data_IF_411017443876
#
_entry.id   IF_411017443876
#
_cell.length_a   1.000
_cell.length_b   1.000
_cell.length_c   1.000
_cell.angle_alpha   90.00
_cell.angle_beta   90.00
_cell.angle_gamma   90.00
#
_symmetry.space_group_name_H-M   'P 1'
#
loop_
_entity.id
_entity.type
_entity.pdbx_description
1 polymer ?
#
# COMPACT_ATOMS: atom_id res chain seq x y z
N UNK A 1 -9.88 4.71 -9.94
CA UNK A 1 -9.85 3.50 -9.39
C UNK A 1 -9.55 3.89 -7.79
N UNK A 2 -8.30 4.61 -7.33
CA UNK A 2 -8.14 5.15 -5.69
C UNK A 2 -8.82 6.01 -5.36
N UNK A 3 -9.84 6.25 -5.86
CA UNK A 3 -10.58 7.52 -5.82
C UNK A 3 -11.53 8.06 -4.20
N UNK A 4 -11.70 7.04 -3.31
CA UNK A 4 -12.66 6.68 -2.46
C UNK A 4 -11.74 5.58 -1.43
N UNK A 5 -11.02 6.21 -0.36
CA UNK A 5 -10.46 5.63 0.86
C UNK A 5 -11.35 5.73 1.57
N UNK A 6 -11.16 4.64 2.62
CA UNK A 6 -11.48 3.52 4.24
C UNK A 6 -9.90 4.21 4.73
N UNK A 7 -10.21 4.80 5.89
CA UNK A 7 -8.78 5.03 6.28
C UNK A 7 -9.43 4.57 8.00
N UNK A 8 -9.20 3.44 8.31
CA UNK A 8 -9.12 2.85 9.70
C UNK A 8 -8.32 3.95 10.93
N UNK A 9 -9.05 4.39 11.56
CA UNK A 9 -8.52 5.37 13.33
C UNK A 9 -8.86 4.45 14.07
N UNK A 10 -7.61 4.34 15.26
CA UNK A 10 -8.11 3.79 16.45
C UNK A 10 -7.11 4.96 17.58
N UNK A 11 -6.68 5.97 17.01
CA UNK A 11 -6.36 7.22 17.69
C UNK A 11 -4.99 7.05 18.00
N UNK A 12 -4.54 6.19 17.53
CA UNK A 12 -3.18 5.98 18.03
C UNK A 12 -2.04 7.30 17.07
N UNK A 13 -0.90 7.94 17.21
CA UNK A 13 -0.31 8.70 16.32
C UNK A 13 -0.02 8.34 15.72
N UNK A 14 0.43 7.06 15.48
CA UNK A 14 0.64 6.21 13.90
C UNK A 14 -1.13 6.63 12.29
N UNK A 15 -2.25 6.51 13.68
CA UNK A 15 -3.46 6.20 12.70
C UNK A 15 -3.69 8.33 12.33
N UNK A 16 -3.42 8.80 13.11
CA UNK A 16 -3.32 10.11 12.45
C UNK A 16 -2.33 10.76 11.52
N UNK A 17 -0.89 10.36 11.75
CA UNK A 17 -0.51 10.20 10.12
C UNK A 17 -1.09 9.62 9.49
N UNK A 18 -1.48 8.26 9.11
CA UNK A 18 -2.00 7.91 7.83
C UNK A 18 -3.16 8.72 7.92
N UNK A 19 -4.24 9.69 8.54
CA UNK A 19 -5.54 10.44 7.78
C UNK A 19 -4.10 11.38 7.62
N UNK A 20 -3.53 12.43 8.12
CA UNK A 20 -2.72 13.36 7.69
C UNK A 20 -2.19 13.16 5.92
N UNK A 21 -2.02 11.57 6.07
CA UNK A 21 -1.25 11.59 4.23
C UNK A 21 -2.28 11.23 3.61
N UNK A 22 -3.40 10.81 3.80
CA UNK A 22 -4.42 10.40 3.30
C UNK A 22 -4.86 11.77 2.73
N UNK A 23 -5.11 12.97 3.48
CA UNK A 23 -4.73 14.71 2.95
C UNK A 23 -4.53 14.52 1.63
N UNK A 24 -2.99 14.33 1.82
CA UNK A 24 -2.23 14.69 0.53
C UNK A 24 -2.54 13.40 -0.62
N UNK A 25 -3.41 12.70 -0.25
CA UNK A 25 -3.63 11.76 -1.94
C UNK A 25 -4.40 12.69 -2.92
N UNK A 26 -4.96 14.01 -2.30
CA UNK A 26 -6.22 14.48 -3.05
C UNK A 26 -5.06 14.80 -4.41
N UNK A 27 -3.68 14.55 -4.24
CA UNK A 27 -3.01 15.23 -5.45
C UNK A 27 -2.53 13.70 -6.62
N UNK A 28 -2.94 12.81 -6.05
CA UNK A 28 -2.86 11.39 -6.83
C UNK A 28 -4.03 10.50 -7.20
N UNK A 29 -5.45 12.29 -7.14
CA UNK A 29 -6.76 11.40 -7.76
C UNK A 29 -7.70 10.94 -6.76
N UNK A 30 -7.22 10.87 -5.52
CA UNK A 30 -8.51 10.94 -4.18
C UNK A 30 -9.35 11.99 -4.45
N UNK A 31 -10.76 11.54 -3.98
CA UNK A 31 -11.51 12.17 -3.80
C UNK A 31 -12.47 12.44 -2.74
N UNK A 32 -12.44 11.25 -2.13
CA UNK A 32 -13.14 11.15 -0.79
C UNK A 32 -12.63 10.08 -0.28
N UNK A 33 -12.36 10.76 1.40
CA UNK A 33 -12.24 10.00 2.65
C UNK A 33 -13.13 9.81 3.59
N UNK A 34 -13.05 8.37 3.76
CA UNK A 34 -13.78 7.86 4.52
C UNK A 34 -13.00 7.78 6.07
N UNK A 35 -13.05 8.66 7.19
CA UNK A 35 -12.73 8.19 8.55
C UNK A 35 -13.67 7.14 9.21
N UNK A 36 -13.13 5.35 9.48
CA UNK A 36 -13.80 4.57 9.78
C UNK A 36 -12.62 4.58 11.50
N UNK A 37 -13.90 4.65 12.89
CA UNK A 37 -12.99 4.30 13.67
C UNK A 37 -14.35 2.74 14.56
N UNK A 38 -13.85 1.90 14.66
CA UNK A 38 -14.02 0.75 15.52
C UNK A 38 -14.18 0.42 16.87
N UNK A 39 -14.31 1.45 17.59
CA UNK A 39 -13.67 1.24 19.14
C UNK A 39 -15.10 1.66 19.96
N UNK A 40 -14.67 0.31 21.21
CA UNK A 40 -15.20 0.08 21.58
C UNK A 40 -16.71 1.29 22.93
N UNK A 41 -15.99 1.85 23.12
CA UNK A 41 -16.11 3.68 23.82
C UNK A 41 -16.41 4.91 22.10
N UNK A 42 -17.43 5.19 22.18
CA UNK A 42 -17.17 6.44 21.53
C UNK A 42 -17.81 7.16 21.77
N UNK A 43 -17.20 8.58 21.79
CA UNK A 43 -18.20 10.17 21.59
C UNK A 43 -17.89 10.49 20.22
N UNK A 44 -18.45 10.82 19.43
CA UNK A 44 -18.48 11.62 17.80
C UNK A 44 -17.78 12.71 18.08
N UNK A 45 -17.92 13.21 19.55
CA UNK A 45 -17.14 14.42 20.43
C UNK A 45 -15.54 13.81 20.44
N UNK A 46 -14.94 13.18 19.97
CA UNK A 46 -13.36 12.82 20.50
C UNK A 46 -12.73 13.60 19.82
N UNK A 47 -11.71 14.88 20.72
CA UNK A 47 -11.16 15.94 19.83
C UNK A 47 -9.87 15.40 19.14
N UNK A 48 -9.39 14.40 18.85
CA UNK A 48 -8.50 13.83 17.87
C UNK A 48 -9.61 13.72 17.04
N UNK A 49 -10.30 12.61 16.70
CA UNK A 49 -11.47 12.41 15.67
C UNK A 49 -11.46 13.88 14.90
N UNK A 50 -12.19 15.00 15.87
CA UNK A 50 -12.55 15.99 15.42
C UNK A 50 -11.06 16.55 14.64
N UNK A 51 -10.17 16.97 14.92
CA UNK A 51 -8.85 17.26 14.82
C UNK A 51 -8.75 16.95 12.96
N UNK A 52 -8.39 15.75 12.87
CA UNK A 52 -8.14 15.08 12.05
C UNK A 52 -9.22 15.17 10.85
N UNK A 53 -10.78 15.20 10.87
CA UNK A 53 -11.84 15.82 10.38
C UNK A 53 -11.33 17.41 9.71
N UNK A 54 -11.47 18.29 10.72
CA UNK A 54 -11.29 20.03 10.68
C UNK A 54 -9.66 19.35 9.34
N UNK A 55 -8.95 19.20 9.66
CA UNK A 55 -7.38 18.68 8.67
C UNK A 55 -8.00 18.19 7.39
N UNK A 56 -8.95 17.17 7.17
CA UNK A 56 -9.43 16.65 5.88
C UNK A 56 -10.27 17.94 5.00
N UNK A 57 -11.06 19.12 5.98
CA UNK A 57 -11.62 20.18 5.53
C UNK A 57 -10.61 20.62 4.96
N UNK A 58 -9.28 21.35 5.48
CA UNK A 58 -8.75 21.95 4.90
C UNK A 58 -8.07 21.38 3.83
N UNK A 59 -7.92 20.29 3.17
CA UNK A 59 -7.68 19.75 2.11
C UNK A 59 -8.58 19.88 1.01
N UNK A 60 -9.55 20.62 0.96
CA UNK A 60 -10.61 20.06 -0.12
C UNK A 60 -10.83 18.98 -0.51
N UNK A 61 -10.78 17.64 0.56
CA UNK A 61 -11.35 16.39 -0.14
C UNK A 61 -12.69 16.22 0.72
N UNK A 62 -13.66 15.54 -0.13
CA UNK A 62 -14.88 15.34 0.34
C UNK A 62 -14.41 14.31 1.70
N UNK A 63 -15.08 14.02 3.06
CA UNK A 63 -14.75 13.29 3.68
C UNK A 63 -15.76 13.20 4.68
N UNK A 64 -15.89 11.82 5.58
CA UNK A 64 -16.81 12.01 6.73
C UNK A 64 -16.19 11.17 7.41
N UNK A 65 -16.69 11.08 8.96
CA UNK A 65 -16.71 10.60 10.04
C UNK A 65 -17.84 9.31 10.27
N UNK A 66 -16.91 7.80 10.22
CA UNK A 66 -18.33 6.88 10.47
C UNK A 66 -17.44 6.01 11.89
N UNK A 67 -18.57 5.72 12.42
CA UNK A 67 -18.11 5.25 14.42
C UNK A 67 -18.86 4.33 14.29
N UNK A 68 -18.52 3.15 14.59
CA UNK A 68 -19.24 1.89 14.92
C UNK A 68 -18.43 1.29 15.98
N UNK A 69 -19.03 0.63 17.07
CA UNK A 69 -18.47 -0.62 17.82
C UNK A 69 -18.82 -1.71 17.64
N UNK A 70 -17.82 -2.37 17.47
CA UNK A 70 -17.61 -4.06 17.09
C UNK A 70 -16.29 -4.48 17.87
N UNK A 71 -16.48 -5.85 18.24
CA UNK A 71 -15.03 -6.64 18.97
C UNK A 71 -14.38 -7.10 17.60
N UNK A 72 -14.55 -7.19 16.65
CA UNK A 72 -14.05 -8.01 15.91
C UNK A 72 -13.75 -6.57 14.64
N UNK A 73 -12.18 -5.63 14.98
CA UNK A 73 -11.88 -4.66 14.11
C UNK A 73 -11.79 -4.92 12.90
N UNK A 74 -11.02 -6.05 12.54
CA UNK A 74 -10.55 -6.47 10.73
C UNK A 74 -11.87 -6.73 9.95
N UNK A 75 -12.93 -7.78 10.40
CA UNK A 75 -13.81 -7.61 10.22
C UNK A 75 -14.90 -6.10 9.71
N UNK A 76 -15.19 -5.43 10.87
CA UNK A 76 -15.90 -4.15 10.94
C UNK A 76 -15.03 -3.35 9.62
N UNK A 77 -13.60 -3.32 9.39
CA UNK A 77 -12.91 -2.31 8.87
C UNK A 77 -13.66 -2.99 7.18
N UNK A 78 -13.29 -4.42 6.76
CA UNK A 78 -13.76 -4.64 5.56
C UNK A 78 -14.80 -4.40 5.34
N UNK A 79 -16.39 -4.53 5.95
CA UNK A 79 -17.70 -4.35 5.72
C UNK A 79 -17.56 -2.94 5.71
N UNK A 80 -17.36 -2.23 6.40
CA UNK A 80 -17.26 -0.72 6.27
C UNK A 80 -16.77 -0.22 4.75
N UNK A 81 -15.77 -0.54 3.97
CA UNK A 81 -15.07 -0.48 3.23
C UNK A 81 -15.99 -0.88 2.36
N UNK A 82 -16.82 -1.91 2.42
CA UNK A 82 -17.76 -2.43 1.09
C UNK A 82 -19.04 -1.50 1.27
N UNK A 83 -19.59 -1.38 2.39
CA UNK A 83 -20.89 -0.07 2.86
C UNK A 83 -20.86 1.30 2.41
N UNK A 84 -19.24 1.27 1.73
CA UNK A 84 -19.50 2.58 2.00
C UNK A 84 -18.31 2.69 0.39
N UNK A 85 -18.66 1.74 -0.33
CA UNK A 85 -18.16 1.91 -1.66
C UNK A 85 -16.48 2.55 -2.06
N UNK A 86 -16.22 2.04 -0.93
CA UNK A 86 -14.72 2.15 -0.95
C UNK A 86 -13.52 1.63 -1.60
N UNK A 87 -12.83 2.36 -2.48
CA UNK A 87 -12.20 1.36 -4.17
C UNK A 87 -10.84 1.22 -3.13
N UNK A 88 -10.09 1.64 -1.93
CA UNK A 88 -8.82 1.26 -1.61
C UNK A 88 -9.07 1.18 0.25
N UNK A 89 -8.35 0.67 0.76
CA UNK A 89 -8.20 1.02 2.36
C UNK A 89 -6.51 1.22 2.19
N UNK A 90 -6.45 2.83 3.68
CA UNK A 90 -5.33 2.80 3.86
C UNK A 90 -5.09 2.77 5.64
N UNK A 91 -4.21 2.13 5.89
CA UNK A 91 -3.98 2.25 7.13
C UNK A 91 -2.51 2.08 7.78
N UNK A 92 -2.42 2.53 8.92
CA UNK A 92 -1.05 2.43 9.44
C UNK A 92 -0.84 0.78 9.70
N UNK A 93 0.50 0.68 9.82
CA UNK A 93 1.05 -0.80 9.89
C UNK A 93 0.85 -1.30 11.13
N UNK A 94 1.03 -0.83 12.23
CA UNK A 94 1.02 -0.72 13.86
C UNK A 94 -0.01 0.51 14.13
N UNK A 95 -0.65 0.16 15.28
CA UNK A 95 -1.73 1.03 16.26
C UNK A 95 -0.82 1.04 17.03
N UNK A 96 -1.86 0.97 18.55
CA UNK A 96 -1.57 1.62 20.02
C UNK A 96 -0.45 0.18 20.52
N UNK A 97 0.64 -0.03 20.06
CA UNK A 97 1.89 -0.65 20.84
C UNK A 97 3.31 -0.17 20.29
N UNK A 98 4.00 -0.38 21.23
CA UNK A 98 5.11 0.07 21.10
C UNK A 98 5.63 -1.75 20.78
N UNK A 99 5.71 -1.99 19.46
CA UNK A 99 6.11 -2.94 19.25
C UNK A 99 7.41 -2.22 18.14
N UNK A 100 8.10 -3.86 18.03
CA UNK A 100 9.82 -3.30 17.42
C UNK A 100 9.18 -3.43 15.80
N UNK A 101 10.37 -2.52 15.77
CA UNK A 101 10.48 -1.90 14.09
C UNK A 101 10.15 -2.88 12.60
N UNK A 102 9.41 -4.20 12.98
CA UNK A 102 9.25 -4.83 12.10
C UNK A 102 8.07 -5.75 12.18
N UNK A 103 6.61 -5.04 12.84
CA UNK A 103 5.76 -5.89 13.01
C UNK A 103 4.22 -5.06 12.76
N UNK A 104 3.78 -5.72 11.21
CA UNK A 104 2.28 -5.18 11.27
C UNK A 104 1.67 -5.95 12.29
N UNK A 105 0.59 -4.69 12.73
CA UNK A 105 -0.71 -5.55 13.50
C UNK A 105 -1.08 -6.16 13.39
N UNK A 106 -1.67 -6.99 14.24
CA UNK A 106 -2.90 -7.67 14.02
C UNK A 106 -3.96 -7.48 12.83
N UNK A 107 -4.54 -6.30 13.44
CA UNK A 107 -5.65 -6.08 12.41
C UNK A 107 -5.22 -5.69 11.24
N UNK A 108 -3.95 -4.69 10.88
CA UNK A 108 -3.65 -4.92 9.77
C UNK A 108 -3.29 -5.47 8.94
N UNK A 109 -2.91 -7.57 9.70
CA UNK A 109 -2.36 -8.44 9.26
C UNK A 109 -3.58 -9.06 8.27
N UNK A 110 -4.51 -9.01 9.09
CA UNK A 110 -5.97 -9.34 9.42
C UNK A 110 -6.64 -8.88 8.40
N UNK A 111 -6.85 -7.37 7.89
CA UNK A 111 -7.10 -6.56 6.80
C UNK A 111 -6.47 -7.34 5.51
N UNK A 112 -5.14 -6.86 5.30
CA UNK A 112 -4.35 -7.49 4.05
C UNK A 112 -4.63 -9.25 3.63
N UNK A 113 -4.97 -9.57 4.69
CA UNK A 113 -5.51 -11.28 4.56
C UNK A 113 -7.01 -11.49 3.62
N UNK A 114 -7.08 -10.48 4.15
CA UNK A 114 -8.79 -10.77 3.76
C UNK A 114 -9.75 -9.73 2.68
N UNK A 115 -8.85 -8.75 2.53
CA UNK A 115 -9.49 -7.59 1.76
C UNK A 115 -9.50 -8.19 0.45
N UNK A 116 -10.76 -7.81 -0.77
CA UNK A 116 -10.59 -7.69 -2.02
C UNK A 116 -10.45 -6.32 -2.43
N UNK A 117 -10.25 -5.79 -1.98
CA UNK A 117 -9.37 -4.13 -2.12
C UNK A 117 -8.18 -4.11 -1.99
N UNK A 118 -7.29 -3.22 -2.78
CA UNK A 118 -5.75 -2.91 -2.94
C UNK A 118 -6.09 -2.42 -1.12
N UNK A 119 -4.55 -2.54 -0.69
CA UNK A 119 -4.39 -2.16 0.83
C UNK A 119 -3.15 -0.85 0.96
N UNK A 120 -3.18 -0.13 0.99
CA UNK A 120 -1.90 0.74 1.28
C UNK A 120 -2.14 0.69 2.82
N UNK A 121 -0.08 -0.25 3.07
CA UNK A 121 0.20 0.08 4.38
C UNK A 121 1.46 1.01 4.92
N UNK A 122 1.05 1.69 5.11
CA UNK A 122 2.32 2.98 6.02
C UNK A 122 3.02 2.55 7.54
N UNK A 123 4.14 2.92 7.24
CA UNK A 123 4.92 2.90 8.70
C UNK A 123 5.25 3.98 8.73
N UNK A 124 4.99 4.32 9.54
CA UNK A 124 5.32 5.87 10.73
C UNK A 124 6.42 5.67 11.59
N UNK A 125 7.52 6.01 11.31
CA UNK A 125 8.83 6.33 12.49
C UNK A 125 8.14 6.50 13.92
N UNK A 126 8.67 6.08 14.86
CA UNK A 126 8.19 6.72 16.16
C UNK A 126 8.37 7.66 16.38
N UNK A 127 9.66 8.42 16.13
CA UNK A 127 10.33 9.55 16.22
C UNK A 127 9.02 10.65 15.50
N UNK A 128 8.42 10.55 15.02
CA UNK A 128 7.30 11.52 14.33
C UNK A 128 6.29 11.68 14.87
N UNK A 129 6.30 10.93 16.64
CA UNK A 129 5.15 11.09 17.45
C UNK A 129 5.37 12.52 17.96
N UNK A 130 6.73 13.05 17.91
CA UNK A 130 6.20 14.87 18.56
C UNK A 130 5.67 15.29 17.45
N UNK A 131 5.66 15.10 16.33
CA UNK A 131 4.91 16.07 15.17
C UNK A 131 4.59 15.43 13.61
N UNK A 132 3.66 14.94 14.34
CA UNK A 132 3.17 13.84 13.08
C UNK A 132 2.88 14.45 11.48
N UNK A 133 2.24 15.81 11.72
CA UNK A 133 1.94 16.48 10.79
C UNK A 133 3.34 17.36 10.04
N UNK A 134 3.97 17.65 10.64
CA UNK A 134 5.65 18.03 9.72
C UNK A 134 6.01 17.30 9.17
N UNK A 135 6.31 15.86 9.85
CA UNK A 135 6.74 14.48 9.40
C UNK A 135 5.92 14.19 7.66
N UNK A 136 4.55 13.52 7.89
CA UNK A 136 4.33 13.47 7.03
C UNK A 136 3.90 14.56 5.69
N UNK A 137 3.88 16.32 6.10
CA UNK A 137 4.67 17.51 5.04
C UNK A 137 5.63 17.10 4.61
N UNK A 138 6.76 16.92 5.42
CA UNK A 138 7.96 17.07 5.06
C UNK A 138 8.33 15.58 3.95
N UNK A 139 7.75 14.56 4.12
CA UNK A 139 7.88 13.07 3.59
C UNK A 139 7.84 13.28 1.61
N UNK A 140 8.72 12.65 1.04
CA UNK A 140 8.71 11.70 -0.33
C UNK A 140 7.82 11.86 -0.60
N UNK A 141 6.77 12.44 -2.40
CA UNK A 141 5.93 11.64 -2.25
C UNK A 141 5.86 10.26 -2.59
N UNK A 142 4.72 10.25 -2.56
CA UNK A 142 4.48 8.59 -2.43
C UNK A 142 4.47 7.88 -3.81
N UNK A 143 4.33 8.67 -5.08
CA UNK A 143 4.62 7.91 -6.03
C UNK A 143 6.07 8.62 -7.05
N UNK A 144 6.58 9.15 -5.90
CA UNK A 144 7.85 9.55 -6.19
C UNK A 144 8.78 8.41 -7.74
N UNK A 145 8.78 7.27 -6.60
CA UNK A 145 9.39 5.94 -6.96
C UNK A 145 8.83 4.85 -6.45
N UNK A 146 8.36 3.99 -7.31
CA UNK A 146 7.35 2.98 -7.27
C UNK A 146 8.36 1.45 -7.71
N UNK A 147 8.43 0.72 -6.43
CA UNK A 147 8.72 -0.37 -6.92
C UNK A 147 7.26 -1.79 -7.20
N UNK A 148 7.39 -1.82 -8.57
CA UNK A 148 6.24 -3.46 -8.24
C UNK A 148 6.88 -4.72 -8.75
N UNK A 149 6.16 -5.30 -7.89
CA UNK A 149 6.67 -7.14 -7.86
C UNK A 149 5.87 -8.11 -8.37
N UNK A 150 6.68 -8.11 -9.60
CA UNK A 150 5.60 -9.21 -10.59
C UNK A 150 6.01 -10.64 -10.44
N UNK A 151 5.14 -11.51 -9.66
CA UNK A 151 5.69 -13.05 -9.82
C UNK A 151 5.56 -13.52 -11.61
N UNK A 152 4.76 -12.59 -12.81
CA UNK A 152 5.03 -13.24 -13.87
C UNK A 152 3.61 -14.24 -14.41
N UNK A 153 2.51 -14.60 -12.95
CA UNK A 153 1.62 -15.10 -13.28
C UNK A 153 0.13 -14.37 -13.57
N UNK A 154 -0.89 -15.09 -13.78
CA UNK A 154 -2.19 -14.74 -13.73
C UNK A 154 -2.91 -13.61 -13.06
N UNK A 155 -1.93 -13.61 -11.61
CA UNK A 155 -1.92 -12.43 -10.47
C UNK A 155 -1.46 -11.62 -11.16
N UNK A 156 0.07 -11.10 -11.74
CA UNK A 156 0.08 -10.09 -12.88
C UNK A 156 -0.80 -9.29 -13.51
N UNK A 157 -1.68 -10.22 -14.28
CA UNK A 157 -2.60 -9.54 -15.27
C UNK A 157 -3.74 -8.47 -14.41
N UNK A 158 -3.59 -9.20 -13.17
CA UNK A 158 -4.61 -8.42 -12.47
C UNK A 158 -3.95 -7.30 -11.31
N UNK A 159 -2.93 -7.28 -11.67
CA UNK A 159 -2.04 -6.20 -10.77
C UNK A 159 -2.01 -4.74 -11.94
N UNK A 160 -1.62 -5.52 -12.90
CA UNK A 160 -1.20 -4.31 -14.05
C UNK A 160 -1.65 -2.92 -14.41
N UNK A 161 -3.32 -3.27 -14.19
CA UNK A 161 -4.52 -2.06 -14.50
C UNK A 161 -4.31 -1.20 -13.01
N UNK A 162 -4.04 -1.48 -12.06
CA UNK A 162 -3.55 -0.51 -11.07
C UNK A 162 -2.14 -0.03 -11.01
N UNK A 163 -1.17 -0.77 -11.62
CA UNK A 163 0.04 -0.26 -12.15
C UNK A 163 -0.11 1.21 -13.05
N UNK A 164 -0.78 1.06 -13.88
CA UNK A 164 -1.38 2.12 -14.59
C UNK A 164 -1.79 3.18 -14.13
N UNK A 165 -2.55 2.96 -13.15
CA UNK A 165 -3.41 4.01 -12.45
C UNK A 165 -2.30 4.44 -11.07
N UNK A 166 -1.40 3.97 -11.05
CA UNK A 166 -0.14 4.81 -10.55
C UNK A 166 0.78 5.29 -11.04
N UNK A 167 0.44 5.45 -12.38
CA UNK A 167 1.44 6.30 -13.66
C UNK A 167 0.22 7.01 -14.04
N UNK A 168 -1.30 7.48 -13.97
CA UNK A 168 -1.87 8.16 -14.47
C UNK A 168 -2.30 8.97 -13.38
N UNK A 169 -1.86 8.25 -12.25
CA UNK A 169 -1.66 9.28 -10.92
C UNK A 169 -0.58 10.16 -10.92
N UNK A 170 0.14 10.19 -11.64
CA UNK A 170 1.51 11.13 -11.52
C UNK A 170 2.75 10.20 -11.02
N UNK A 171 3.09 8.92 -11.29
CA UNK A 171 3.99 8.30 -10.51
C UNK A 171 5.22 8.90 -11.71
N UNK A 172 6.43 9.29 -11.26
CA UNK A 172 7.39 9.70 -11.68
C UNK A 172 8.40 8.29 -12.29
N UNK A 173 8.61 7.43 -11.29
CA UNK A 173 9.38 6.04 -11.84
C UNK A 173 8.94 5.40 -11.40
N UNK A 174 8.80 4.14 -12.44
CA UNK A 174 7.79 2.47 -12.04
C UNK A 174 9.18 1.96 -12.39
N UNK A 175 9.51 0.87 -11.06
CA UNK A 175 10.42 -0.32 -11.42
C UNK A 175 10.03 -1.19 -11.25
N UNK A 176 9.95 -2.69 -12.07
CA UNK A 176 8.54 -4.07 -12.56
C UNK A 176 9.89 -4.96 -12.06
N UNK A 177 9.98 -5.03 -10.86
CA UNK A 177 10.78 -6.01 -10.74
C UNK A 177 10.16 -7.85 -10.59
N UNK A 178 11.09 -8.75 -11.33
CA UNK A 178 11.07 -10.42 -11.08
C UNK A 178 12.01 -10.63 -10.09
N UNK A 179 11.83 -11.61 -9.08
CA UNK A 179 12.99 -12.27 -8.65
C UNK A 179 12.48 -13.65 -9.31
N UNK A 180 13.58 -14.51 -9.55
CA UNK A 180 14.06 -16.08 -9.93
C UNK A 180 14.77 -16.77 -8.58
N UNK A 181 13.99 -17.27 -8.23
CA UNK A 181 14.09 -18.27 -7.27
C UNK A 181 14.89 -19.38 -7.56
N UNK A 182 16.11 -19.48 -7.31
CA UNK A 182 16.96 -20.34 -7.90
C UNK A 182 18.18 -20.43 -6.46
N UNK A 183 18.56 -21.16 -6.30
CA UNK A 183 19.75 -21.32 -5.57
C UNK A 183 21.23 -21.68 -5.98
N UNK A 184 21.49 -21.54 -7.10
CA UNK A 184 22.38 -21.61 -8.20
C UNK A 184 22.24 -21.14 -9.08
N UNK A 185 23.35 -20.33 -10.06
CA UNK A 185 22.89 -19.98 -11.73
C UNK A 185 23.30 -21.08 -12.42
N UNK A 186 22.51 -21.32 -13.32
CA UNK A 186 22.91 -22.83 -14.31
C UNK A 186 22.75 -22.33 -15.72
N UNK A 187 23.38 -22.76 -16.68
CA UNK A 187 22.60 -22.00 -18.16
C UNK A 187 21.34 -22.07 -18.27
N UNK A 188 20.35 -23.32 -17.55
CA UNK A 188 18.97 -23.09 -17.83
C UNK A 188 18.24 -21.60 -17.58
N UNK A 189 19.32 -20.72 -16.50
CA UNK A 189 18.78 -19.67 -15.72
C UNK A 189 18.78 -18.80 -16.79
N UNK A 190 20.05 -18.77 -17.74
CA UNK A 190 20.49 -17.92 -18.82
C UNK A 190 18.96 -17.65 -19.85
N UNK A 191 18.21 -18.85 -20.19
CA UNK A 191 16.91 -19.05 -20.93
C UNK A 191 15.76 -18.44 -20.16
N UNK A 192 15.68 -18.81 -19.14
CA UNK A 192 14.72 -18.20 -18.16
C UNK A 192 14.52 -16.42 -17.94
N UNK A 193 16.00 -16.08 -17.83
CA UNK A 193 16.21 -14.92 -17.92
C UNK A 193 15.67 -14.17 -18.43
N UNK A 194 16.21 -14.74 -19.85
CA UNK A 194 15.71 -13.65 -21.20
C UNK A 194 14.01 -14.35 -21.57
N UNK A 195 13.87 -15.03 -21.11
CA UNK A 195 12.23 -15.20 -21.13
C UNK A 195 11.15 -13.94 -20.38
N UNK A 196 12.07 -14.00 -19.25
CA UNK A 196 11.27 -13.31 -18.03
C UNK A 196 11.57 -11.88 -18.55
N UNK A 197 13.06 -11.40 -18.49
CA UNK A 197 13.35 -9.99 -19.28
C UNK A 197 12.22 -9.09 -20.98
N UNK A 198 12.11 -10.68 -21.31
CA UNK A 198 11.18 -10.04 -22.92
C UNK A 198 9.41 -9.97 -21.72
N UNK A 199 9.08 -10.62 -21.37
CA UNK A 199 7.88 -10.24 -20.21
C UNK A 199 7.57 -9.13 -19.43
N UNK A 200 9.25 -8.49 -19.12
CA UNK A 200 9.05 -7.48 -18.05
C UNK A 200 8.99 -6.11 -19.06
N UNK A 201 9.88 -6.18 -20.35
CA UNK A 201 9.60 -5.25 -21.36
C UNK A 201 8.24 -5.15 -22.00
N UNK A 202 7.57 -6.32 -22.33
CA UNK A 202 6.35 -6.30 -22.91
C UNK A 202 5.14 -5.28 -21.96
N UNK A 203 5.65 -5.40 -20.46
CA UNK A 203 4.66 -4.61 -19.98
C UNK A 203 5.31 -3.65 -19.74
N UNK A 204 6.51 -3.32 -19.33
CA UNK A 204 7.08 -1.86 -19.45
C UNK A 204 6.86 -1.23 -20.75
N UNK A 205 6.73 -1.52 -21.70
CA UNK A 205 6.42 -0.92 -23.48
C UNK A 205 4.42 -0.69 -23.29
N UNK A 206 3.73 -1.11 -22.35
CA UNK A 206 2.51 -1.09 -21.76
C UNK A 206 2.25 0.00 -21.16
N UNK A 207 2.98 0.77 -20.41
CA UNK A 207 3.18 1.77 -19.34
C UNK A 207 4.12 2.52 -19.73
N UNK A 208 4.63 3.10 -20.67
CA UNK A 208 5.40 4.24 -20.83
C UNK A 208 4.64 4.93 -21.46
N UNK A 209 4.44 6.35 -20.54
CA UNK A 209 3.91 7.50 -21.04
C UNK A 209 4.98 8.48 -21.23
N UNK A 210 5.02 9.59 -21.78
CA UNK A 210 6.25 10.47 -21.54
C UNK A 210 6.72 11.00 -20.15
N UNK A 211 5.76 11.17 -19.15
CA UNK A 211 5.95 11.15 -17.84
C UNK A 211 6.92 10.50 -17.12
N UNK A 212 6.37 9.33 -17.48
CA UNK A 212 6.65 8.19 -16.13
C UNK A 212 7.71 6.92 -16.72
N UNK A 213 9.29 6.90 -16.32
CA UNK A 213 10.07 6.63 -16.22
C UNK A 213 9.95 5.02 -15.79
N UNK A 214 10.08 4.25 -16.88
CA UNK A 214 10.04 2.75 -16.36
C UNK A 214 10.92 1.69 -16.81
N UNK A 215 11.28 0.88 -15.73
CA UNK A 215 12.68 0.16 -15.57
C UNK A 215 12.31 -1.07 -15.07
N UNK A 216 13.07 -2.00 -15.79
CA UNK A 216 12.87 -3.22 -15.21
C UNK A 216 13.76 -3.82 -14.73
N UNK A 217 13.78 -4.74 -13.56
CA UNK A 217 14.80 -5.83 -13.04
C UNK A 217 14.30 -6.94 -13.00
N UNK A 218 15.60 -7.85 -12.86
CA UNK A 218 15.53 -9.36 -12.75
C UNK A 218 16.53 -9.46 -11.66
N UNK A 219 16.04 -10.14 -10.24
CA UNK A 219 17.19 -10.76 -9.87
C UNK A 219 16.91 -12.27 -9.25
N UNK A 220 18.27 -12.72 -8.87
CA UNK A 220 17.88 -14.18 -8.73
C UNK A 220 18.29 -13.95 -6.87
N UNK A 221 17.47 -15.38 -6.11
CA UNK A 221 17.76 -15.85 -4.76
C UNK A 221 16.64 -15.72 -4.27
N UNK A 222 16.50 -15.37 -2.68
CA UNK A 222 15.38 -15.07 -1.91
C UNK A 222 14.48 -13.75 -2.40
N UNK A 223 13.59 -13.72 -2.90
CA UNK A 223 12.73 -12.86 -2.61
C UNK A 223 12.89 -11.79 -1.80
N UNK A 224 12.37 -11.78 -0.97
CA UNK A 224 12.15 -11.11 0.52
C UNK A 224 13.50 -9.60 0.35
N UNK A 225 14.70 -10.69 0.76
CA UNK A 225 16.09 -9.89 0.12
C UNK A 225 16.51 -8.92 -1.07
N UNK A 226 16.28 -9.73 -2.19
CA UNK A 226 15.82 -9.17 -3.43
C UNK A 226 14.59 -7.86 -3.89
N UNK A 227 13.71 -8.26 -3.10
CA UNK A 227 12.66 -6.52 -3.31
C UNK A 227 13.21 -5.89 -2.16
N UNK A 228 13.66 -5.79 -1.03
CA UNK A 228 14.20 -4.68 0.14
C UNK A 228 15.54 -4.39 -0.44
N UNK A 229 16.35 -4.76 -1.38
CA UNK A 229 17.62 -4.52 -2.16
C UNK A 229 17.09 -3.28 -2.95
N UNK A 230 16.21 -4.04 -3.98
CA UNK A 230 15.91 -3.34 -5.02
C UNK A 230 14.91 -2.16 -4.74
N UNK A 231 14.43 -1.97 -3.53
CA UNK A 231 13.86 -0.75 -3.43
C UNK A 231 14.48 0.02 -2.67
N UNK A 232 15.97 -0.52 -1.95
CA UNK A 232 16.71 0.59 -1.59
C UNK A 232 17.56 1.08 -3.44
N UNK A 233 18.03 0.45 -3.64
CA UNK A 233 18.54 0.88 -5.01
C UNK A 233 17.56 1.68 -5.81
N UNK A 234 16.57 1.57 -5.78
CA UNK A 234 15.72 2.59 -6.73
C UNK A 234 14.95 3.67 -5.53
N UNK A 235 15.34 4.01 -4.73
CA UNK A 235 14.82 4.98 -3.72
C UNK A 235 13.44 4.49 -3.46
N UNK A 236 12.78 3.64 -3.85
CA UNK A 236 11.41 3.47 -3.55
C UNK A 236 10.68 3.75 -2.41
N UNK A 237 9.75 5.19 -2.94
CA UNK A 237 8.70 5.87 -1.72
C UNK A 237 7.02 5.01 -1.76
N UNK A 238 7.24 3.91 -2.70
CA UNK A 238 6.16 2.44 -2.79
C UNK A 238 6.31 1.33 -3.23
N UNK A 239 6.30 0.24 -2.23
CA UNK A 239 6.47 -1.36 -2.97
C UNK A 239 4.81 -1.63 -3.31
N UNK A 240 4.95 -1.74 -4.11
CA UNK A 240 3.29 -2.82 -4.75
C UNK A 240 3.77 -4.36 -5.06
N UNK A 241 2.89 -4.88 -3.80
CA UNK A 241 2.81 -6.19 -3.69
C UNK A 241 1.53 -7.12 -4.00
N UNK A 242 1.71 -8.32 -4.66
CA UNK A 242 -0.11 -8.99 -4.99
C UNK A 242 0.66 -10.08 -3.75
N UNK A 243 -0.76 -9.75 -3.40
CA UNK A 243 -0.67 -10.76 -2.19
C UNK A 243 -0.94 -12.53 -1.99
N UNK A 244 -1.07 -13.03 -3.59
CA UNK A 244 -1.07 -13.95 -3.78
C UNK A 244 -0.05 -14.11 -5.27
N UNK A 245 0.79 -15.81 -5.11
CA UNK A 245 1.37 -15.86 -6.46
C UNK A 245 1.01 -16.95 -6.81
N UNK A 246 2.51 -17.72 -7.76
CA UNK A 246 2.15 -18.81 -8.46
C UNK A 246 1.51 -20.20 -7.36
N UNK A 247 1.96 -19.40 -5.65
CA UNK A 247 1.50 -21.09 -4.79
C UNK A 247 0.20 -20.54 -3.91
N UNK A 248 -0.67 -20.04 -4.99
CA UNK A 248 -2.65 -19.85 -4.99
C UNK A 248 -3.14 -21.30 -4.56
N UNK A 249 -2.21 -22.39 -5.00
CA UNK A 249 -3.26 -23.80 -4.70
C UNK A 249 -3.62 -24.38 -3.43
N UNK A 250 -2.97 -23.74 -2.32
CA UNK A 250 -2.84 -24.60 -1.37
C UNK A 250 -3.73 -23.28 -0.05
N UNK A 251 -5.02 -23.00 -0.19
CA UNK A 251 -4.93 -22.03 1.00
C UNK A 251 -4.61 -20.70 1.38
N UNK A 252 -5.63 -20.46 2.10
CA UNK A 252 -5.69 -18.34 1.95
C UNK A 252 -4.40 -18.02 3.05
N UNK A 253 -3.63 -18.42 2.26
CA UNK A 253 -1.95 -17.77 3.46
C UNK A 253 -1.24 -16.99 2.75
N UNK A 254 -0.86 -15.54 3.59
CA UNK A 254 -0.37 -14.49 2.21
C UNK A 254 0.74 -15.30 1.89
N UNK A 255 1.17 -15.10 0.64
CA UNK A 255 2.82 -15.25 0.23
C UNK A 255 3.90 -15.11 1.48
N UNK A 256 5.25 -16.02 0.81
CA UNK A 256 6.57 -15.70 1.76
C UNK A 256 7.25 -14.55 1.80
N UNK A 257 6.58 -13.81 0.97
CA UNK A 257 7.04 -12.59 0.72
C UNK A 257 6.89 -11.39 1.80
#
# INVERSE_FOLDING_TARGET
MFEKLLVPVDLSPQSQMMATAAARMASYGVREVVLYSALEHHSKRDPLLKAIDDRLGESGLKHRVVTEVRKDPASAILKAAEAQGSTMIAMAASGKGRVREFFVGSTSLAVIRRSKLPVLLDKFPMEADSDPVGFVEHSPGLLDSVLVTLDLSKATKHMMPYVQQLVDAGARRVTLLHVVQSSRYSITDERRFQEVNRKLEEHRSKLETGDCQVDTYVRFGTSTYNILESAREAEATLIMLGTTGKSYLRGATLGST
#
